data_IF_918976780107
#
_entry.id   IF_918976780107
#
_cell.length_a   1.000
_cell.length_b   1.000
_cell.length_c   1.000
_cell.angle_alpha   90.00
_cell.angle_beta   90.00
_cell.angle_gamma   90.00
#
_symmetry.space_group_name_H-M   'P 1'
#
loop_
_entity.id
_entity.type
_entity.pdbx_description
1 polymer ?
#
# COMPACT_ATOMS: atom_id res chain seq x y z
N UNK A 1 2.40 1.85 -2.24
CA UNK A 1 2.62 0.65 -1.95
C UNK A 1 2.08 0.73 0.08
N UNK A 2 1.95 2.04 0.55
CA UNK A 2 0.89 1.77 1.64
C UNK A 2 -0.22 0.80 2.07
N UNK A 3 -0.72 0.29 0.91
CA UNK A 3 -1.89 -0.07 1.01
C UNK A 3 -1.88 -1.34 1.53
N UNK A 4 -0.85 -2.42 1.61
CA UNK A 4 -0.11 -3.22 1.22
C UNK A 4 0.52 -3.47 2.59
N UNK A 5 0.62 -2.79 3.68
CA UNK A 5 0.93 -2.35 4.65
C UNK A 5 -0.71 -2.93 5.92
N UNK A 6 -0.42 -4.55 6.35
CA UNK A 6 -1.78 -4.77 6.87
C UNK A 6 -2.48 -4.34 8.16
N UNK A 7 -1.57 -3.84 8.95
CA UNK A 7 -1.49 -3.72 10.39
C UNK A 7 -1.22 -2.09 10.68
N UNK A 8 -1.11 -1.34 9.25
CA UNK A 8 -0.88 0.47 9.42
C UNK A 8 0.81 0.62 9.72
N UNK A 9 1.27 1.24 9.85
CA UNK A 9 2.75 1.82 10.30
C UNK A 9 2.73 3.47 10.63
N UNK A 10 3.59 3.46 11.23
CA UNK A 10 4.06 5.21 12.17
C UNK A 10 5.45 4.77 11.40
N UNK A 11 5.53 6.43 10.97
CA UNK A 11 6.42 7.45 10.77
C UNK A 11 6.95 8.50 11.51
N UNK A 12 8.13 8.96 12.03
CA UNK A 12 8.43 10.03 12.31
C UNK A 12 9.85 10.36 12.20
N UNK A 13 9.41 11.24 11.59
CA UNK A 13 10.23 12.67 10.41
C UNK A 13 11.55 12.97 11.25
N UNK A 14 11.42 12.87 12.53
CA UNK A 14 12.34 13.29 13.70
C UNK A 14 13.22 12.91 14.54
N UNK A 15 12.62 10.90 14.28
CA UNK A 15 13.35 10.12 14.82
C UNK A 15 14.92 9.66 13.92
N UNK A 16 15.80 9.58 14.48
CA UNK A 16 17.14 9.28 14.31
C UNK A 16 17.58 7.98 12.82
N UNK A 17 16.48 7.52 13.23
CA UNK A 17 16.35 6.08 12.05
C UNK A 17 15.41 6.00 11.71
N UNK A 18 14.62 7.07 11.26
CA UNK A 18 13.44 7.62 9.91
C UNK A 18 13.90 7.27 8.81
N UNK A 19 15.27 7.32 8.15
CA UNK A 19 15.19 6.75 6.76
C UNK A 19 15.26 5.22 6.54
N UNK A 20 15.50 4.45 7.85
CA UNK A 20 16.26 3.33 7.82
C UNK A 20 14.52 2.51 8.26
N UNK A 21 13.91 3.09 9.00
CA UNK A 21 12.20 2.28 9.17
C UNK A 21 11.08 2.95 8.05
N UNK A 22 11.47 3.85 6.97
CA UNK A 22 10.82 4.27 5.65
C UNK A 22 11.49 3.20 5.15
N UNK A 23 13.13 2.84 4.91
CA UNK A 23 13.34 1.53 3.93
C UNK A 23 12.85 0.22 4.07
N UNK A 24 13.26 -0.33 5.27
CA UNK A 24 12.34 -1.58 6.33
C UNK A 24 11.05 -1.65 5.62
N UNK A 25 10.32 -0.35 5.91
CA UNK A 25 8.77 -0.68 5.63
C UNK A 25 8.26 -0.37 4.06
N UNK A 26 9.46 -0.02 3.07
CA UNK A 26 9.47 0.12 1.94
C UNK A 26 9.62 -1.56 1.34
N UNK A 27 10.31 -2.46 2.00
CA UNK A 27 11.00 -3.51 1.42
C UNK A 27 9.66 -4.44 1.82
N UNK A 28 8.95 -4.19 3.12
CA UNK A 28 7.84 -5.34 3.77
C UNK A 28 7.03 -4.79 2.79
N UNK A 29 6.40 -3.64 2.07
CA UNK A 29 4.99 -3.37 1.43
C UNK A 29 5.65 -4.05 -0.06
N UNK A 30 6.66 -3.67 -0.50
CA UNK A 30 7.03 -4.37 -2.18
C UNK A 30 6.88 -6.04 -1.75
N UNK A 31 7.85 -6.50 -0.73
CA UNK A 31 7.36 -8.26 -0.47
C UNK A 31 5.81 -8.43 -0.83
N UNK A 32 4.89 -8.26 0.35
CA UNK A 32 3.41 -8.26 0.20
C UNK A 32 2.85 -7.70 -1.33
N UNK A 33 3.21 -6.73 -2.02
CA UNK A 33 2.46 -6.33 -3.19
C UNK A 33 3.13 -7.82 -4.45
N UNK A 34 4.51 -8.13 -4.19
CA UNK A 34 4.38 -9.37 -5.33
C UNK A 34 3.74 -10.51 -4.75
N UNK A 35 3.69 -10.64 -3.81
CA UNK A 35 2.93 -12.14 -2.83
C UNK A 35 1.84 -11.77 -3.65
N UNK A 36 0.98 -11.10 -3.30
CA UNK A 36 -0.44 -10.36 -3.74
C UNK A 36 -0.14 -10.50 -5.45
N UNK A 37 0.75 -9.88 -6.50
CA UNK A 37 0.62 -10.33 -8.06
C UNK A 37 0.74 -11.76 -8.00
N UNK A 38 1.38 -12.59 -7.60
CA UNK A 38 1.51 -13.86 -7.64
C UNK A 38 0.38 -15.03 -7.52
N UNK A 39 -0.36 -14.24 -6.11
CA UNK A 39 -1.67 -15.04 -5.85
C UNK A 39 -2.84 -14.70 -7.31
N UNK A 40 -2.60 -13.28 -7.73
CA UNK A 40 -3.21 -13.52 -8.87
C UNK A 40 -2.74 -13.24 -10.39
N UNK A 41 -1.63 -14.41 -10.51
CA UNK A 41 -1.25 -14.98 -11.53
C UNK A 41 -0.56 -14.14 -12.03
N UNK A 42 -0.05 -12.83 -11.74
CA UNK A 42 0.89 -11.74 -12.76
C UNK A 42 2.35 -12.33 -12.92
N UNK A 43 2.55 -12.55 -14.50
CA UNK A 43 3.82 -13.27 -14.76
C UNK A 43 4.96 -12.42 -14.67
N UNK A 44 5.16 -11.12 -14.46
CA UNK A 44 6.58 -9.86 -14.61
C UNK A 44 5.89 -9.27 -13.57
N UNK A 45 7.65 -9.55 -13.19
CA UNK A 45 8.12 -8.54 -12.14
C UNK A 45 8.38 -6.98 -12.19
N UNK A 46 9.12 -6.91 -13.51
CA UNK A 46 8.95 -5.66 -13.87
C UNK A 46 8.22 -4.19 -13.15
N UNK A 47 9.29 -3.17 -12.97
CA UNK A 47 8.34 -1.75 -12.29
C UNK A 47 7.02 -1.68 -13.18
N UNK A 48 7.17 -1.25 -14.36
CA UNK A 48 6.08 -0.72 -15.46
C UNK A 48 4.93 -1.71 -15.44
N UNK A 49 5.30 -3.45 -15.13
CA UNK A 49 4.26 -4.54 -15.45
C UNK A 49 3.95 -4.77 -14.12
N UNK A 50 4.13 -4.81 -13.00
CA UNK A 50 3.78 -3.90 -11.98
C UNK A 50 2.67 -3.25 -11.61
N UNK A 51 2.76 -2.30 -12.38
CA UNK A 51 1.97 -1.10 -12.28
C UNK A 51 0.85 -1.53 -12.87
N UNK A 52 0.83 -1.79 -14.33
CA UNK A 52 -0.18 -2.37 -15.46
C UNK A 52 -0.95 -3.11 -14.51
N UNK A 53 -0.44 -4.41 -13.96
CA UNK A 53 -1.51 -5.28 -13.02
C UNK A 53 -2.13 -4.80 -12.13
N UNK A 54 -1.93 -4.07 -11.24
CA UNK A 54 -2.18 -3.27 -10.15
C UNK A 54 -3.44 -2.59 -10.64
N UNK A 55 -3.09 -1.64 -11.80
CA UNK A 55 -4.36 -0.50 -12.34
C UNK A 55 -5.70 -1.70 -12.56
N UNK A 56 -5.03 -2.77 -13.38
CA UNK A 56 -6.08 -3.97 -13.75
C UNK A 56 -6.91 -4.44 -12.64
N UNK A 57 -6.05 -4.62 -11.63
CA UNK A 57 -6.71 -5.67 -10.48
C UNK A 57 -7.38 -4.05 -9.22
N UNK A 58 -7.18 -3.08 -10.05
CA UNK A 58 -7.88 -2.10 -9.02
C UNK A 58 -9.33 -1.61 -9.94
N UNK A 59 -9.55 -2.04 -11.16
CA UNK A 59 -10.77 -1.66 -11.75
C UNK A 59 -11.89 -2.97 -11.63
N UNK A 60 -11.12 -4.40 -11.46
CA UNK A 60 -11.47 -5.45 -11.15
C UNK A 60 -12.35 -5.55 -9.67
N UNK A 61 -11.78 -4.59 -8.82
CA UNK A 61 -12.28 -4.66 -7.51
C UNK A 61 -11.71 -5.61 -6.68
N UNK A 62 -10.28 -6.22 -7.24
CA UNK A 62 -9.68 -6.78 -6.63
C UNK A 62 -8.86 -6.86 -5.37
N UNK A 63 -8.82 -4.97 -5.71
CA UNK A 63 -7.81 -4.39 -4.14
C UNK A 63 -9.18 -4.10 -3.12
N UNK A 64 -10.60 -3.92 -3.26
CA UNK A 64 -11.43 -3.00 -2.34
C UNK A 64 -11.27 -3.25 -0.87
N UNK A 65 -11.20 -4.63 -0.96
CA UNK A 65 -10.99 -4.80 0.32
C UNK A 65 -9.63 -4.11 1.48
N UNK A 66 -8.70 -4.36 0.41
CA UNK A 66 -7.49 -3.78 0.72
C UNK A 66 -7.44 -2.00 0.70
N UNK A 67 -8.58 -1.47 -0.41
CA UNK A 67 -8.57 0.15 0.30
C UNK A 67 -9.12 0.14 1.21
N UNK A 68 -10.70 -0.28 1.65
CA UNK A 68 -11.64 -0.47 2.95
C UNK A 68 -10.67 -0.38 4.39
N UNK A 69 -9.80 -1.19 4.15
CA UNK A 69 -8.93 -1.79 5.37
C UNK A 69 -7.85 -0.49 5.56
N UNK A 70 -7.09 0.03 4.49
CA UNK A 70 -6.57 0.78 4.70
C UNK A 70 -7.06 2.37 5.07
N UNK A 71 -8.61 2.51 4.68
CA UNK A 71 -9.17 3.62 4.99
C UNK A 71 -9.81 3.80 6.34
N UNK A 72 -9.78 2.75 6.83
CA UNK A 72 -10.14 2.13 8.63
C UNK A 72 -9.03 2.76 9.35
N UNK A 73 -7.85 2.31 8.82
CA UNK A 73 -6.29 1.94 9.34
C UNK A 73 -6.02 3.52 9.38
N UNK A 74 -6.53 4.62 8.56
CA UNK A 74 -6.39 6.33 8.50
C UNK A 74 -6.79 6.91 9.41
N UNK A 75 -8.29 6.55 10.07
CA UNK A 75 -9.08 7.08 11.12
C UNK A 75 -8.80 6.39 12.56
N UNK A 76 -7.40 5.73 12.46
CA UNK A 76 -7.31 5.13 13.76
C UNK A 76 -5.70 5.47 14.11
N UNK A 77 -4.69 5.48 15.48
CA UNK A 77 -3.40 5.87 15.84
C UNK A 77 -2.42 4.60 14.79
N UNK A 78 -2.89 3.67 14.42
CA UNK A 78 -2.16 2.73 13.70
C UNK A 78 -1.33 3.28 12.29
N UNK A 79 -2.39 5.10 11.99
CA UNK A 79 -1.25 4.81 10.80
C UNK A 79 -0.38 6.86 11.31
N UNK A 80 0.70 6.82 11.46
CA UNK A 80 1.47 8.24 11.55
C UNK A 80 2.18 8.29 10.81
N UNK A 81 1.63 9.10 9.51
CA UNK A 81 2.41 9.02 8.11
C UNK A 81 2.47 10.77 7.70
N UNK A 82 4.33 11.18 7.67
CA UNK A 82 4.31 12.68 7.55
C UNK A 82 3.99 13.41 6.40
N UNK A 83 3.42 12.75 5.19
CA UNK A 83 3.26 12.67 4.70
C UNK A 83 1.90 13.20 3.95
N UNK A 84 1.95 14.61 3.63
CA UNK A 84 0.10 15.70 3.69
C UNK A 84 -0.99 14.67 3.59
N UNK A 85 -2.04 15.03 4.03
CA UNK A 85 -3.36 14.17 4.18
C UNK A 85 -3.81 13.94 2.96
N UNK A 86 -3.67 14.70 1.70
CA UNK A 86 -4.13 14.61 0.49
C UNK A 86 -3.82 13.44 -0.16
N UNK A 87 -2.84 13.23 -0.07
CA UNK A 87 -1.78 12.47 -0.51
C UNK A 87 -2.08 10.98 0.00
N UNK A 88 -3.16 10.71 1.11
CA UNK A 88 -2.99 8.92 2.05
C UNK A 88 -4.24 8.44 1.72
N UNK A 89 -5.36 9.36 0.63
CA UNK A 89 -6.53 8.60 0.70
C UNK A 89 -7.06 8.56 -0.85
N UNK A 90 -6.08 7.91 -1.60
CA UNK A 90 -6.42 8.75 -3.38
C UNK A 90 -7.44 7.78 -3.46
N UNK A 91 -7.12 6.45 -3.41
CA UNK A 91 -7.84 5.38 -3.88
C UNK A 91 -9.23 5.24 -3.52
N UNK A 92 -10.65 5.42 -4.29
CA UNK A 92 -11.59 4.30 -4.09
C UNK A 92 -12.36 2.88 -4.47
N UNK A 93 -12.51 3.06 -3.97
CA UNK A 93 -13.64 1.59 -3.77
C UNK A 93 -14.43 1.46 -5.55
N UNK A 94 -13.86 0.35 -6.39
CA UNK A 94 -14.41 0.41 -7.20
C UNK A 94 -16.06 -0.44 -6.97
N UNK A 95 -17.09 0.01 -7.62
CA UNK A 95 -19.01 -0.65 -7.93
C UNK A 95 -18.57 -1.41 -8.68
N UNK A 96 -19.03 -2.62 -8.50
CA UNK A 96 -19.07 -3.74 -9.29
C UNK A 96 -20.44 -3.45 -10.23
#
# INVERSE_FOLDING_TARGET
>A
MKLFLRDGFILDDTASGYRDHVLSLGKQAEAAVLAFLAENKATSRGSGAVLKHLRALHRSGALNAMIDRHQRLLQTTAIKDPAPGYTQNILEIVSQ
#
